data_IF_746460260109
#
_entry.id   IF_746460260109
#
_cell.length_a   1.000
_cell.length_b   1.000
_cell.length_c   1.000
_cell.angle_alpha   90.00
_cell.angle_beta   90.00
_cell.angle_gamma   90.00
#
_symmetry.space_group_name_H-M   'P 1'
#
loop_
_entity.id
_entity.type
_entity.pdbx_description
1 polymer ?
#
# COMPACT_ATOMS: atom_id res chain seq x y z
N UNK A 1 -6.59 15.45 -14.77
CA UNK A 1 -7.83 14.63 -14.79
C UNK A 1 -7.35 13.69 -13.46
N UNK A 2 -8.16 12.88 -12.83
CA UNK A 2 -7.12 12.08 -11.98
C UNK A 2 -8.70 10.92 -11.77
N UNK A 3 -7.91 9.59 -12.61
CA UNK A 3 -9.14 8.39 -12.91
C UNK A 3 -9.86 8.16 -11.78
N UNK A 4 -9.10 8.18 -10.31
CA UNK A 4 -9.81 7.77 -9.18
C UNK A 4 -11.01 8.49 -9.13
N UNK A 5 -11.12 9.82 -8.70
CA UNK A 5 -11.62 10.59 -8.28
C UNK A 5 -12.66 10.54 -9.72
N UNK A 6 -12.62 10.49 -11.10
CA UNK A 6 -13.25 10.48 -12.15
C UNK A 6 -14.07 9.37 -11.98
N UNK A 7 -13.62 8.12 -11.73
CA UNK A 7 -14.37 6.54 -11.37
C UNK A 7 -15.59 6.95 -10.30
N UNK A 8 -15.09 7.10 -9.46
CA UNK A 8 -15.42 7.58 -8.22
C UNK A 8 -17.56 8.66 -8.60
N UNK A 9 -17.03 9.72 -9.40
CA UNK A 9 -17.92 10.12 -9.56
C UNK A 9 -19.04 9.94 -10.52
N UNK A 10 -18.34 9.04 -11.53
CA UNK A 10 -19.23 7.97 -12.43
C UNK A 10 -19.44 6.52 -12.53
N UNK A 11 -19.69 6.43 -10.84
CA UNK A 11 -19.73 4.87 -10.27
C UNK A 11 -18.90 4.15 -11.66
N UNK A 12 -17.87 3.58 -11.45
CA UNK A 12 -17.59 3.05 -12.57
C UNK A 12 -16.50 2.65 -11.11
N UNK A 13 -15.67 1.09 -12.10
CA UNK A 13 -14.54 0.63 -11.33
C UNK A 13 -13.26 1.59 -11.35
N UNK A 14 -12.73 1.86 -10.65
CA UNK A 14 -11.67 2.54 -10.49
C UNK A 14 -10.39 1.99 -11.43
N UNK A 15 -9.90 0.78 -11.42
CA UNK A 15 -8.93 -0.19 -11.60
C UNK A 15 -9.43 0.09 -13.86
N UNK A 16 -10.65 -0.35 -14.17
CA UNK A 16 -11.17 -0.29 -15.11
C UNK A 16 -11.35 0.72 -15.46
N UNK A 17 -11.08 2.25 -14.95
CA UNK A 17 -11.16 3.49 -15.67
C UNK A 17 -9.76 3.97 -15.68
N UNK A 18 -8.98 3.75 -14.75
CA UNK A 18 -7.41 3.80 -14.96
C UNK A 18 -7.02 3.07 -16.24
N UNK A 19 -7.03 1.37 -16.27
CA UNK A 19 -6.89 0.73 -17.41
C UNK A 19 -7.28 1.49 -19.13
N UNK A 20 -8.34 2.30 -18.82
CA UNK A 20 -8.87 2.50 -19.88
C UNK A 20 -7.76 4.19 -20.28
N UNK A 21 -7.85 4.84 -19.17
CA UNK A 21 -6.94 6.02 -19.27
C UNK A 21 -5.09 5.50 -19.79
N UNK A 22 -4.99 4.46 -19.09
CA UNK A 22 -3.21 4.06 -19.67
C UNK A 22 -3.79 3.86 -21.32
N UNK A 23 -4.16 3.29 -21.76
CA UNK A 23 -4.67 2.69 -23.36
C UNK A 23 -4.67 3.66 -23.94
N UNK A 24 -5.55 4.78 -23.25
CA UNK A 24 -6.00 6.12 -24.49
C UNK A 24 -4.39 7.28 -24.33
N UNK A 25 -3.61 6.92 -23.20
CA UNK A 25 -2.26 7.20 -23.14
C UNK A 25 -1.54 6.82 -24.85
N UNK A 26 -1.85 5.54 -25.04
CA UNK A 26 -0.86 4.64 -25.91
C UNK A 26 -1.48 5.39 -27.32
N UNK A 27 -2.54 5.52 -27.70
CA UNK A 27 -3.05 6.09 -28.63
C UNK A 27 -3.33 7.33 -28.95
N UNK A 28 -2.77 7.86 -28.15
CA UNK A 28 -2.52 9.81 -27.94
C UNK A 28 -3.80 10.50 -27.86
N UNK A 29 -5.09 9.50 -27.01
CA UNK A 29 -6.27 10.78 -26.79
C UNK A 29 -5.97 11.49 -25.39
N UNK A 30 -5.17 10.93 -24.57
CA UNK A 30 -4.59 11.57 -23.65
C UNK A 30 -3.01 11.95 -23.68
N UNK A 31 -2.27 12.52 -22.62
CA UNK A 31 -0.94 12.65 -22.10
C UNK A 31 -0.81 12.30 -20.87
N UNK A 32 0.04 11.55 -20.20
CA UNK A 32 0.38 11.10 -18.87
C UNK A 32 1.19 11.79 -18.17
N UNK A 33 1.15 12.47 -17.21
CA UNK A 33 2.13 13.38 -16.47
C UNK A 33 1.92 12.97 -14.73
N UNK A 34 2.85 12.80 -14.20
CA UNK A 34 3.43 12.90 -12.58
C UNK A 34 3.67 13.98 -11.67
N UNK A 35 2.54 14.19 -11.22
CA UNK A 35 2.74 15.43 -9.78
C UNK A 35 3.01 14.79 -8.78
N UNK A 36 4.13 15.81 -8.27
CA UNK A 36 4.02 15.70 -6.70
C UNK A 36 3.43 16.82 -6.10
N UNK A 37 2.40 16.08 -5.05
CA UNK A 37 1.57 16.83 -3.93
C UNK A 37 2.26 17.43 -2.80
N UNK A 38 1.92 18.65 -2.58
CA UNK A 38 2.42 19.17 -1.18
C UNK A 38 1.84 18.82 0.11
N UNK A 39 2.52 18.54 0.91
CA UNK A 39 1.70 17.57 2.25
C UNK A 39 0.79 18.76 2.86
N UNK A 40 0.65 20.53 2.64
CA UNK A 40 -0.06 20.87 3.39
C UNK A 40 -1.23 21.47 2.14
N UNK A 41 -0.98 22.28 0.80
CA UNK A 41 -2.02 22.07 0.32
C UNK A 41 -2.77 21.03 -0.44
N UNK A 42 -1.89 20.32 -0.83
CA UNK A 42 -2.43 18.81 -1.89
C UNK A 42 -2.48 19.35 -3.02
N UNK A 43 -1.97 20.30 -3.65
CA UNK A 43 -1.99 20.83 -5.48
C UNK A 43 0.08 20.08 -5.74
N UNK A 44 -0.46 20.33 -6.55
CA UNK A 44 1.12 19.78 -7.55
C UNK A 44 1.80 20.69 -7.03
N UNK A 45 3.24 20.76 -6.63
CA UNK A 45 4.41 21.58 -6.79
C UNK A 45 5.53 21.45 -7.54
N UNK A 46 5.46 20.17 -8.32
CA UNK A 46 6.21 20.09 -9.70
C UNK A 46 5.32 19.21 -10.35
N UNK A 47 5.47 18.65 -11.66
CA UNK A 47 4.95 18.21 -12.34
C UNK A 47 6.17 17.41 -13.51
N UNK A 48 6.32 16.05 -13.92
CA UNK A 48 6.98 15.85 -14.83
C UNK A 48 6.42 14.65 -15.93
N UNK A 49 7.13 14.51 -17.64
CA UNK A 49 6.27 13.55 -18.12
C UNK A 49 6.64 12.42 -17.27
N UNK A 50 7.81 12.08 -17.10
CA UNK A 50 8.61 10.55 -16.68
C UNK A 50 8.67 10.52 -14.98
N UNK A 51 8.46 9.62 -14.41
CA UNK A 51 8.89 9.00 -13.13
C UNK A 51 10.46 9.56 -13.08
N UNK A 52 11.44 9.15 -13.89
CA UNK A 52 12.82 8.92 -13.88
C UNK A 52 13.16 10.18 -13.44
N UNK A 53 12.29 11.66 -14.03
CA UNK A 53 12.52 12.47 -13.72
C UNK A 53 12.48 13.66 -12.29
N UNK A 54 11.49 12.60 -11.37
CA UNK A 54 11.00 13.31 -10.41
C UNK A 54 13.05 13.18 -9.31
N UNK A 55 12.23 14.17 -8.19
CA UNK A 55 13.27 14.15 -7.32
C UNK A 55 13.05 14.02 -6.02
N UNK A 56 13.29 13.48 -5.00
CA UNK A 56 12.74 13.52 -4.04
C UNK A 56 12.52 14.55 -2.81
N UNK A 57 13.38 15.48 -3.19
CA UNK A 57 13.09 16.88 -2.77
C UNK A 57 12.09 17.76 -3.37
N UNK A 58 11.16 18.28 -2.41
CA UNK A 58 10.21 19.35 -3.60
C UNK A 58 10.20 20.36 -2.82
N UNK A 59 9.61 21.90 -3.61
CA UNK A 59 9.40 22.94 -2.41
C UNK A 59 7.89 23.25 -3.16
N UNK A 60 6.98 23.49 -2.34
CA UNK A 60 5.74 24.13 -2.50
C UNK A 60 5.63 25.69 -2.16
N UNK A 61 5.84 26.87 -3.36
CA UNK A 61 5.52 28.31 -3.09
C UNK A 61 4.33 28.58 -2.71
N UNK A 62 3.89 27.73 -2.37
CA UNK A 62 2.23 28.68 -2.04
C UNK A 62 2.00 28.33 -0.76
N UNK A 63 2.54 27.12 -0.29
CA UNK A 63 2.94 26.57 1.24
C UNK A 63 4.27 27.69 2.19
N UNK A 64 5.34 27.72 0.76
CA UNK A 64 6.73 28.09 1.49
C UNK A 64 7.28 27.02 2.07
N UNK A 65 6.92 25.91 1.94
CA UNK A 65 7.99 24.87 2.64
C UNK A 65 8.47 23.50 1.45
N UNK A 66 9.29 22.81 1.91
CA UNK A 66 10.50 22.17 1.58
C UNK A 66 10.42 20.89 2.12
N UNK A 67 10.21 19.58 1.19
CA UNK A 67 9.93 18.36 1.74
C UNK A 67 10.02 17.20 1.04
N UNK A 68 10.36 16.40 1.52
CA UNK A 68 10.68 14.43 0.30
C UNK A 68 9.24 14.12 0.20
N UNK A 69 9.23 14.04 -1.06
CA UNK A 69 8.39 13.26 -1.59
C UNK A 69 8.16 11.58 -1.27
N UNK A 70 7.00 10.95 -1.28
CA UNK A 70 6.59 10.06 -1.22
C UNK A 70 6.06 8.99 -1.94
N UNK A 71 6.00 8.26 -2.67
CA UNK A 71 5.38 7.36 -3.96
C UNK A 71 4.31 7.09 -3.81
N UNK A 72 4.01 6.52 -2.26
CA UNK A 72 2.45 5.94 -1.94
C UNK A 72 1.53 7.02 -1.18
N UNK A 73 1.62 8.02 -1.59
CA UNK A 73 0.75 9.21 -1.14
C UNK A 73 0.91 10.36 -1.82
N UNK A 74 2.18 10.80 -2.15
CA UNK A 74 2.74 12.73 -2.39
C UNK A 74 2.93 12.37 -4.30
N UNK A 75 3.29 10.99 -4.69
CA UNK A 75 3.67 10.78 -6.42
C UNK A 75 1.93 10.72 -6.56
N UNK A 76 1.54 11.02 -7.76
CA UNK A 76 0.27 10.40 -8.92
C UNK A 76 0.82 10.78 -9.72
N UNK A 77 -0.63 9.98 -10.38
CA UNK A 77 -0.59 10.11 -11.86
C UNK A 77 -1.83 11.23 -12.12
N UNK A 78 -1.43 11.87 -13.43
CA UNK A 78 -2.47 12.45 -13.80
C UNK A 78 -2.33 12.42 -15.28
N UNK A 79 -3.73 12.67 -16.04
CA UNK A 79 -4.18 12.78 -17.09
C UNK A 79 -4.32 13.85 -17.67
N UNK A 80 -4.31 14.39 -19.37
CA UNK A 80 -4.64 15.43 -19.65
C UNK A 80 -5.21 15.02 -21.17
N UNK A 81 -5.67 15.73 -22.15
CA UNK A 81 -6.26 15.82 -23.17
C UNK A 81 -4.94 15.92 -24.08
N UNK A 82 -4.92 15.07 -24.76
CA UNK A 82 -3.71 15.68 -25.65
C UNK A 82 -3.86 16.81 -26.71
N UNK A 83 -2.77 17.49 -26.61
CA UNK A 83 -2.50 18.79 -27.21
C UNK A 83 -2.95 18.91 -28.55
N UNK A 84 -3.32 17.93 -29.49
CA UNK A 84 -3.20 17.51 -31.03
C UNK A 84 -4.66 17.35 -31.10
N UNK A 85 -5.11 17.19 -29.89
CA UNK A 85 -6.87 16.20 -29.67
C UNK A 85 -7.51 18.00 -29.40
N UNK A 86 -7.15 18.58 -28.45
CA UNK A 86 -7.53 19.77 -27.50
C UNK A 86 -6.32 20.62 -27.06
N UNK A 87 -6.10 21.98 -27.41
CA UNK A 87 -5.28 22.25 -26.14
C UNK A 87 -6.40 23.13 -25.09
N UNK A 88 -5.38 22.43 -24.19
CA UNK A 88 -6.16 22.68 -22.42
C UNK A 88 -5.13 23.68 -21.60
N UNK A 89 -5.58 24.80 -21.25
CA UNK A 89 -4.66 25.50 -20.25
C UNK A 89 -4.74 25.00 -19.18
N UNK A 90 -3.87 24.53 -17.69
CA UNK A 90 -4.52 24.47 -16.32
C UNK A 90 -4.06 25.88 -15.57
N UNK A 91 -5.45 26.79 -15.95
CA UNK A 91 -5.26 28.02 -15.19
C UNK A 91 -5.69 27.83 -14.01
N UNK A 92 -4.66 27.79 -12.74
CA UNK A 92 -5.49 27.90 -11.93
C UNK A 92 -5.19 29.68 -10.78
N UNK A 93 -7.02 30.27 -11.26
CA UNK A 93 -6.82 31.91 -10.71
C UNK A 93 -6.74 31.85 -8.98
N UNK A 94 -7.38 31.05 -8.25
CA UNK A 94 -7.00 30.91 -6.91
C UNK A 94 -6.58 29.80 -6.10
N UNK A 95 -5.29 29.50 -5.82
CA UNK A 95 -5.06 28.58 -5.30
C UNK A 95 -5.68 27.91 -3.91
N UNK A 96 -6.08 28.70 -3.05
CA UNK A 96 -6.20 28.58 -1.29
C UNK A 96 -8.08 28.27 -1.87
N UNK A 97 -8.55 28.63 -3.16
CA UNK A 97 -10.02 28.27 -3.25
C UNK A 97 -10.61 26.81 -3.00
N UNK A 98 -12.07 27.07 -2.24
CA UNK A 98 -12.35 25.82 -1.97
C UNK A 98 -12.33 24.12 -2.58
N UNK A 99 -12.47 24.79 -3.73
CA UNK A 99 -12.86 23.86 -5.21
C UNK A 99 -10.94 22.94 -5.32
N UNK A 100 -9.92 23.92 -5.02
CA UNK A 100 -8.80 23.63 -5.60
C UNK A 100 -8.29 22.71 -4.11
N UNK A 101 -8.52 23.04 -2.92
CA UNK A 101 -8.13 22.71 -1.39
C UNK A 101 -9.23 22.23 -0.73
N UNK A 102 -9.74 21.26 -1.11
CA UNK A 102 -11.38 20.91 -0.71
C UNK A 102 -10.88 20.31 0.93
N UNK A 103 -10.01 19.96 1.26
CA UNK A 103 -9.60 19.34 2.38
C UNK A 103 -9.52 20.92 3.56
N UNK A 104 -9.48 21.60 3.09
CA UNK A 104 -9.67 23.09 3.84
C UNK A 104 -11.13 23.37 3.93
N UNK A 105 -11.64 23.15 5.14
CA UNK A 105 -13.12 23.17 5.37
C UNK A 105 -13.44 24.85 5.94
N UNK A 106 -12.40 25.14 6.98
CA UNK A 106 -12.87 27.13 6.72
C UNK A 106 -11.35 27.69 6.94
N UNK A 107 -11.67 28.81 7.21
CA UNK A 107 -10.30 29.68 6.98
C UNK A 107 -11.02 31.02 7.50
N UNK A 108 -10.04 31.51 8.48
CA UNK A 108 -11.01 32.84 9.41
C UNK A 108 -9.62 33.62 9.91
N UNK A 109 -9.05 35.14 9.57
CA UNK A 109 -8.24 36.11 9.78
C UNK A 109 -8.83 36.63 10.78
N UNK A 110 -8.27 36.73 11.99
CA UNK A 110 -8.55 36.98 13.62
C UNK A 110 -7.28 38.07 13.48
N UNK A 111 -8.02 40.01 14.01
CA UNK A 111 -6.93 40.75 14.55
C UNK A 111 -6.14 40.18 15.68
N UNK A 112 -5.47 40.92 16.35
CA UNK A 112 -4.82 41.34 17.49
C UNK A 112 -5.71 41.24 18.73
N UNK A 113 -6.02 40.51 19.63
CA UNK A 113 -7.29 40.13 20.57
C UNK A 113 -8.80 39.66 19.87
N UNK A 114 -8.94 39.58 18.43
CA UNK A 114 -10.32 39.56 18.39
C UNK A 114 -10.47 37.98 18.83
N UNK A 115 -12.10 38.06 18.84
CA UNK A 115 -12.65 36.69 19.06
C UNK A 115 -13.93 36.48 17.87
N UNK A 116 -13.90 35.52 17.09
CA UNK A 116 -14.94 35.41 16.50
C UNK A 116 -15.31 33.56 16.22
N UNK A 117 -16.69 33.94 16.18
CA UNK A 117 -17.60 32.48 16.05
C UNK A 117 -17.86 32.04 14.93
N UNK A 118 -17.82 30.65 14.58
CA UNK A 118 -18.76 30.11 13.08
C UNK A 118 -19.06 28.99 13.37
N UNK A 119 -20.28 28.90 12.30
CA UNK A 119 -21.37 27.43 12.76
C UNK A 119 -20.35 27.15 11.37
N UNK A 120 -19.89 25.32 11.63
CA UNK A 120 -19.56 24.27 10.35
C UNK A 120 -20.35 22.81 10.59
N UNK A 121 -20.85 22.45 9.26
CA UNK A 121 -21.13 21.15 9.51
C UNK A 121 -20.03 20.04 8.92
N UNK A 122 -20.07 19.80 10.18
CA UNK A 122 -18.78 18.20 9.66
C UNK A 122 -19.29 16.79 10.06
N UNK A 123 -18.53 16.27 9.77
CA UNK A 123 -18.95 15.41 9.79
C UNK A 123 -18.27 14.03 10.36
N UNK A 124 -18.25 13.12 10.76
CA UNK A 124 -17.41 11.93 11.35
C UNK A 124 -16.08 11.88 11.06
N UNK A 125 -15.15 12.49 11.99
CA UNK A 125 -13.84 12.76 11.44
C UNK A 125 -12.90 13.21 12.37
N UNK A 126 -11.40 12.98 12.17
CA UNK A 126 -10.50 14.11 13.11
C UNK A 126 -10.35 15.24 12.05
N UNK A 127 -10.58 16.54 12.75
CA UNK A 127 -9.91 17.58 12.11
C UNK A 127 -8.84 18.65 12.59
N UNK A 128 -8.40 19.18 11.88
CA UNK A 128 -6.82 19.78 12.34
C UNK A 128 -7.35 21.40 12.12
N UNK A 129 -6.55 22.35 13.27
CA UNK A 129 -7.04 23.48 13.47
C UNK A 129 -5.34 23.56 13.29
N UNK A 130 -4.91 24.68 12.72
CA UNK A 130 -3.88 25.61 13.09
C UNK A 130 -3.54 26.89 12.48
N UNK A 131 -2.84 27.26 12.44
CA UNK A 131 -2.29 28.88 12.03
C UNK A 131 -0.74 28.80 11.99
N UNK A 132 -0.51 30.01 10.88
CA UNK A 132 1.26 30.08 10.25
C UNK A 132 1.45 31.31 11.31
N UNK A 133 0.91 31.29 12.53
CA UNK A 133 1.38 32.57 13.46
C UNK A 133 2.19 31.92 14.61
N UNK A 134 1.11 30.86 15.02
CA UNK A 134 1.80 30.40 16.50
C UNK A 134 1.97 28.43 16.24
N UNK A 135 2.77 28.01 16.73
CA UNK A 135 3.05 26.65 16.77
C UNK A 135 2.38 25.67 17.33
N UNK A 136 2.62 24.38 16.72
CA UNK A 136 1.35 23.45 17.57
C UNK A 136 0.20 23.40 16.28
N UNK A 137 -1.13 22.77 16.96
CA UNK A 137 -2.32 21.78 16.27
C UNK A 137 -3.47 22.10 17.46
N UNK A 138 -4.57 22.37 17.28
CA UNK A 138 -5.70 21.72 17.86
C UNK A 138 -6.43 21.01 17.18
N UNK A 139 -6.41 19.42 17.32
CA UNK A 139 -6.69 18.10 17.13
C UNK A 139 -8.53 18.35 17.44
N UNK A 140 -9.88 18.20 16.71
CA UNK A 140 -11.02 18.33 16.61
C UNK A 140 -11.88 17.12 16.44
N UNK A 141 -11.73 16.05 17.42
CA UNK A 141 -12.02 14.67 17.06
C UNK A 141 -13.86 14.83 17.01
N UNK A 142 -14.59 14.90 15.86
CA UNK A 142 -16.23 14.58 16.02
C UNK A 142 -16.45 13.70 15.30
N UNK A 143 -17.38 12.77 16.27
CA UNK A 143 -17.70 11.65 16.26
C UNK A 143 -19.31 11.52 17.43
N UNK A 144 -20.45 10.43 17.35
CA UNK A 144 -21.65 10.44 17.19
C UNK A 144 -21.65 10.52 19.18
N UNK A 145 -20.87 9.57 19.62
CA UNK A 145 -20.45 9.31 21.21
C UNK A 145 -20.04 10.93 21.74
N UNK A 146 -19.75 11.51 20.74
CA UNK A 146 -18.99 12.45 21.59
C UNK A 146 -20.05 13.60 22.53
N UNK A 147 -19.69 14.17 23.50
CA UNK A 147 -20.88 14.88 24.29
C UNK A 147 -21.42 15.96 23.32
N UNK A 148 -22.29 16.51 23.89
CA UNK A 148 -23.09 17.97 22.83
C UNK A 148 -22.45 18.96 23.45
N UNK A 149 -21.58 18.71 23.40
CA UNK A 149 -20.39 20.59 23.49
C UNK A 149 -21.15 21.32 21.95
N UNK A 150 -22.57 22.08 22.42
CA UNK A 150 -22.68 23.27 21.94
C UNK A 150 -21.54 24.41 21.28
N UNK A 151 -20.68 24.14 22.33
CA UNK A 151 -19.27 25.23 21.26
C UNK A 151 -18.19 24.63 21.63
N UNK A 152 -17.57 24.75 21.02
CA UNK A 152 -15.90 24.67 20.33
C UNK A 152 -14.86 25.62 20.75
N UNK A 153 -14.23 26.48 22.13
CA UNK A 153 -13.46 27.46 22.17
C UNK A 153 -11.85 27.13 21.76
N UNK A 154 -11.65 27.75 20.67
CA UNK A 154 -10.23 27.79 20.79
C UNK A 154 -8.87 28.77 20.85
N UNK A 155 -8.06 29.19 21.53
CA UNK A 155 -7.62 30.27 21.63
C UNK A 155 -5.82 30.23 20.84
N UNK A 156 -5.64 31.11 19.90
CA UNK A 156 -4.16 30.99 19.28
C UNK A 156 -3.33 32.01 20.61
N UNK A 157 -2.45 31.83 21.18
CA UNK A 157 -1.36 32.21 22.17
C UNK A 157 0.06 31.75 21.15
N UNK A 158 1.06 32.90 21.65
CA UNK A 158 2.63 32.68 21.23
C UNK A 158 2.91 31.49 21.23
N UNK A 159 2.89 31.12 22.60
CA UNK A 159 3.16 28.98 22.89
C UNK A 159 2.71 28.54 22.09
N UNK A 160 1.32 28.59 21.56
CA UNK A 160 0.65 27.40 20.78
C UNK A 160 -0.94 27.84 20.85
N UNK A 161 -1.38 26.52 20.48
CA UNK A 161 -2.61 26.48 19.87
C UNK A 161 -3.68 26.08 21.15
N UNK A 162 -4.58 26.40 21.88
CA UNK A 162 -5.16 25.73 23.04
C UNK A 162 -6.59 25.76 23.22
N UNK A 163 -7.37 24.80 23.54
CA UNK A 163 -6.92 23.17 23.91
C UNK A 163 -6.53 22.32 22.81
N UNK A 164 -5.24 21.77 22.66
CA UNK A 164 -4.54 20.94 22.21
C UNK A 164 -5.62 19.74 21.56
N UNK A 165 -6.34 19.11 22.29
CA UNK A 165 -7.35 18.55 21.51
C UNK A 165 -8.72 18.49 22.22
N UNK A 166 -9.74 18.72 21.93
CA UNK A 166 -11.15 18.66 21.65
C UNK A 166 -12.13 17.71 20.67
N UNK A 167 -13.44 17.64 21.46
CA UNK A 167 -14.15 16.59 20.83
C UNK A 167 -15.28 17.11 20.78
N UNK A 168 -16.13 16.98 19.38
CA UNK A 168 -17.79 17.82 19.27
C UNK A 168 -18.59 15.97 18.56
N UNK A 169 -19.82 16.71 18.72
CA UNK A 169 -20.78 15.10 18.12
C UNK A 169 -20.71 15.68 17.10
N UNK A 170 -20.76 14.76 16.29
CA UNK A 170 -21.27 15.23 14.32
C UNK A 170 -22.43 15.36 14.37
N UNK A 171 -22.42 17.01 13.43
CA UNK A 171 -23.59 17.50 12.94
C UNK A 171 -22.75 19.73 13.04
N UNK A 172 -23.41 20.71 13.45
CA UNK A 172 -23.22 21.53 13.10
C UNK A 172 -21.99 21.78 14.91
N UNK A 173 -20.99 22.51 14.31
CA UNK A 173 -19.64 22.57 15.47
C UNK A 173 -20.22 24.04 15.23
N UNK A 174 -20.48 24.70 16.78
CA UNK A 174 -19.97 26.47 16.78
C UNK A 174 -18.64 26.39 17.22
N UNK A 175 -17.91 26.95 16.47
CA UNK A 175 -16.27 27.18 16.84
C UNK A 175 -15.79 28.40 16.97
N UNK A 176 -15.57 28.89 18.33
CA UNK A 176 -15.31 30.02 18.80
C UNK A 176 -13.70 30.03 18.77
N UNK A 177 -12.87 31.13 17.91
CA UNK A 177 -11.65 31.39 17.83
C UNK A 177 -11.25 32.52 18.55
N UNK A 178 -10.59 32.53 19.22
CA UNK A 178 -9.74 33.90 19.76
C UNK A 178 -8.37 34.33 19.55
N UNK A 179 -8.08 35.08 19.27
CA UNK A 179 -6.49 35.77 19.21
C UNK A 179 -5.72 36.03 19.96
N UNK A 180 -5.00 35.78 20.82
CA UNK A 180 -4.69 36.33 21.71
C UNK A 180 -3.18 36.37 21.69
N UNK A 181 -2.60 36.65 20.25
CA UNK A 181 -1.17 36.98 19.71
C UNK A 181 -1.22 38.48 19.74
N UNK A 182 0.25 39.03 19.45
CA UNK A 182 0.01 40.68 19.49
C UNK A 182 -0.22 40.65 17.80
N UNK A 183 -0.26 39.91 16.71
CA UNK A 183 -0.50 40.27 15.40
C UNK A 183 -1.61 39.52 14.99
N UNK A 184 -1.77 39.99 13.25
CA UNK A 184 -2.94 39.04 13.09
C UNK A 184 -2.57 37.52 12.46
N UNK A 185 -3.81 36.78 12.84
CA UNK A 185 -3.33 35.09 13.02
C UNK A 185 -4.49 34.73 11.75
N UNK A 186 -3.77 33.84 11.43
CA UNK A 186 -4.50 33.20 10.58
C UNK A 186 -5.13 31.49 11.29
N UNK A 187 -6.44 31.71 11.33
CA UNK A 187 -6.85 29.98 11.84
C UNK A 187 -7.39 29.08 10.89
N UNK A 188 -6.86 27.93 10.10
CA UNK A 188 -7.25 26.90 9.26
C UNK A 188 -7.97 25.86 10.25
N UNK A 189 -9.27 25.29 9.56
CA UNK A 189 -9.79 24.30 9.93
C UNK A 189 -9.66 23.20 8.66
N UNK A 190 -8.41 21.96 8.81
CA UNK A 190 -8.58 21.30 7.71
C UNK A 190 -9.13 20.03 8.35
N UNK A 191 -9.33 19.03 7.51
CA UNK A 191 -9.34 17.48 7.58
C UNK A 191 -7.62 16.90 7.03
N UNK A 192 -7.03 16.31 8.22
CA UNK A 192 -5.75 15.39 7.85
C UNK A 192 -5.84 14.29 6.82
N UNK A 193 -7.05 13.84 6.81
CA UNK A 193 -7.44 12.72 6.06
C UNK A 193 -6.78 12.97 4.76
N UNK A 194 -5.88 12.08 3.85
CA UNK A 194 -5.79 12.20 2.49
C UNK A 194 -7.09 11.57 1.64
N UNK A 195 -7.17 11.96 0.64
CA UNK A 195 -8.02 11.18 -0.17
C UNK A 195 -7.82 9.95 -1.13
N UNK A 196 -8.51 8.85 -1.09
CA UNK A 196 -8.15 7.36 -1.19
C UNK A 196 -8.48 7.69 -2.48
N UNK A 197 -8.24 9.02 -3.62
CA UNK A 197 -8.94 9.21 -4.86
C UNK A 197 -7.96 9.46 -5.81
N UNK A 198 -6.23 9.23 -5.25
CA UNK A 198 -5.10 9.60 -5.65
C UNK A 198 -4.62 8.02 -6.66
N UNK A 199 -4.65 7.79 -7.29
CA UNK A 199 -3.67 7.02 -8.27
C UNK A 199 -2.32 7.29 -8.37
N UNK A 200 -1.48 6.72 -6.77
CA UNK A 200 -0.27 7.05 -6.30
C UNK A 200 0.68 5.90 -7.42
N UNK A 201 1.77 6.19 -6.96
CA UNK A 201 2.95 6.04 -8.39
C UNK A 201 3.44 3.95 -7.15
N UNK A 202 2.94 4.27 -6.30
CA UNK A 202 3.24 2.85 -5.39
C UNK A 202 1.80 2.12 -5.96
N UNK A 203 0.39 2.69 -6.39
CA UNK A 203 -0.77 1.29 -6.88
C UNK A 203 -0.18 1.18 -8.38
N UNK A 204 0.65 1.81 -9.24
CA UNK A 204 0.87 1.82 -10.61
C UNK A 204 2.16 1.02 -10.83
N UNK A 205 2.98 1.10 -9.67
CA UNK A 205 4.08 -0.11 -9.25
C UNK A 205 3.38 -1.34 -9.52
N UNK A 206 2.65 -1.48 -8.95
CA UNK A 206 1.89 -3.00 -8.56
C UNK A 206 0.82 -3.00 -9.57
N UNK A 207 0.21 -2.39 -10.47
CA UNK A 207 -0.69 -2.12 -11.69
C UNK A 207 -0.06 -3.05 -13.09
N UNK A 208 0.03 -3.85 -13.41
CA UNK A 208 0.07 -5.31 -14.56
C UNK A 208 -0.21 -4.31 -15.47
N UNK A 209 -1.12 -3.76 -16.03
CA UNK A 209 -1.11 -2.93 -17.01
C UNK A 209 -0.75 -1.77 -17.52
N UNK A 210 -0.14 -0.95 -16.51
CA UNK A 210 0.99 -0.71 -16.42
C UNK A 210 2.39 -0.72 -16.64
N UNK A 211 2.50 -2.15 -16.00
CA UNK A 211 4.55 -2.12 -16.44
C UNK A 211 4.36 -2.66 -17.52
N UNK A 212 2.95 -3.25 -17.92
CA UNK A 212 3.26 -3.99 -19.61
C UNK A 212 3.12 -2.56 -20.28
N UNK A 213 2.53 -1.96 -20.58
CA UNK A 213 2.57 -0.46 -21.25
C UNK A 213 3.82 0.78 -21.12
N UNK A 214 4.03 0.73 -19.80
CA UNK A 214 5.08 1.53 -19.32
C UNK A 214 6.46 1.07 -18.55
N UNK A 215 6.72 -0.15 -18.85
CA UNK A 215 7.70 -1.03 -18.38
C UNK A 215 8.94 0.26 -17.97
N UNK A 216 9.42 0.91 -18.92
CA UNK A 216 10.70 1.96 -18.48
C UNK A 216 10.27 2.96 -17.33
N UNK A 217 8.96 3.27 -17.18
CA UNK A 217 8.41 4.23 -16.01
C UNK A 217 9.12 3.48 -14.83
N UNK A 218 8.40 2.32 -14.56
CA UNK A 218 8.45 1.32 -13.22
C UNK A 218 10.40 0.97 -12.77
N UNK A 219 10.96 1.25 -13.86
CA UNK A 219 12.23 0.90 -13.35
C UNK A 219 13.42 1.55 -13.62
N UNK A 220 13.52 3.08 -13.67
CA UNK A 220 14.22 3.82 -13.91
C UNK A 220 15.25 4.17 -13.00
N UNK A 221 16.63 3.66 -13.52
CA UNK A 221 17.72 3.99 -12.71
C UNK A 221 18.18 5.05 -11.92
N UNK A 222 18.48 5.35 -10.97
CA UNK A 222 18.40 6.35 -10.18
C UNK A 222 17.33 6.89 -9.43
N UNK A 223 16.16 6.53 -9.24
CA UNK A 223 14.39 6.81 -8.35
C UNK A 223 15.07 6.21 -7.15
N UNK A 224 15.33 7.28 -6.60
CA UNK A 224 15.35 6.88 -5.13
C UNK A 224 14.11 8.00 -4.23
N UNK A 225 12.87 7.57 -4.34
CA UNK A 225 11.65 8.31 -3.52
C UNK A 225 11.64 7.37 -2.47
N UNK A 226 11.29 7.48 -1.22
CA UNK A 226 10.44 6.82 0.14
C UNK A 226 9.60 6.28 -0.38
N UNK A 227 9.51 5.27 -0.38
CA UNK A 227 8.15 3.90 -0.53
C UNK A 227 7.88 3.70 1.10
N UNK A 228 6.73 4.01 1.59
CA UNK A 228 6.44 3.73 3.31
C UNK A 228 6.06 2.60 3.03
N UNK A 229 5.25 1.92 2.16
CA UNK A 229 4.59 0.72 2.55
C UNK A 229 4.37 -0.19 1.16
N UNK A 230 5.18 -1.11 0.77
CA UNK A 230 4.90 -2.22 -0.85
C UNK A 230 4.81 -3.75 -0.01
N UNK A 231 4.27 -4.46 -0.19
CA UNK A 231 4.16 -5.66 -0.07
C UNK A 231 5.00 -6.34 -1.35
N UNK A 232 5.97 -7.18 -1.14
CA UNK A 232 6.61 -8.33 -1.90
C UNK A 232 6.61 -9.51 -1.64
N UNK A 233 6.09 -10.47 -2.59
CA UNK A 233 5.76 -12.39 -2.42
C UNK A 233 6.72 -12.81 -3.21
N UNK A 234 7.63 -13.51 -2.82
CA UNK A 234 8.62 -14.45 -3.47
C UNK A 234 8.26 -15.66 -3.89
N UNK A 235 7.95 -16.51 -4.84
CA UNK A 235 7.95 -17.71 -5.01
C UNK A 235 8.98 -18.51 -5.66
N UNK A 236 9.09 -19.81 -5.84
CA UNK A 236 10.00 -20.79 -5.89
C UNK A 236 9.73 -21.60 -6.15
N UNK A 237 9.79 -22.60 -6.99
CA UNK A 237 9.47 -24.03 -7.16
C UNK A 237 10.56 -24.95 -6.23
N UNK A 238 9.86 -25.94 -5.36
CA UNK A 238 10.34 -26.88 -4.57
C UNK A 238 11.45 -28.00 -5.48
N UNK A 239 12.75 -27.85 -5.38
CA UNK A 239 13.24 -29.07 -5.82
C UNK A 239 13.61 -29.16 -7.88
N UNK A 240 13.45 -27.40 -7.76
CA UNK A 240 13.96 -26.84 -9.43
C UNK A 240 14.95 -28.21 -10.07
N UNK A 241 16.01 -27.87 -9.43
CA UNK A 241 17.79 -28.34 -10.00
C UNK A 241 17.14 -29.62 -10.19
N UNK A 242 16.62 -30.92 -9.41
CA UNK A 242 16.35 -31.87 -9.58
C UNK A 242 15.56 -32.14 -10.73
N UNK A 243 14.45 -31.03 -10.88
CA UNK A 243 13.82 -31.38 -11.75
C UNK A 243 14.35 -31.09 -13.61
N UNK A 244 15.21 -29.59 -13.23
CA UNK A 244 15.86 -30.15 -14.47
C UNK A 244 16.71 -31.10 -15.11
N UNK A 245 17.75 -31.64 -13.94
CA UNK A 245 18.39 -32.79 -14.41
C UNK A 245 17.55 -34.43 -14.68
N UNK A 246 16.30 -34.17 -13.92
CA UNK A 246 15.70 -35.59 -14.06
C UNK A 246 14.25 -35.64 -15.37
N UNK A 247 13.92 -34.46 -16.25
CA UNK A 247 13.19 -34.43 -17.00
C UNK A 247 13.56 -34.02 -18.58
N UNK A 248 14.76 -33.10 -18.34
CA UNK A 248 15.25 -31.96 -19.12
C UNK A 248 15.01 -30.94 -20.03
N UNK A 249 15.74 -30.34 -20.19
CA UNK A 249 15.88 -28.64 -19.75
C UNK A 249 14.41 -28.42 -20.78
N UNK A 250 14.04 -29.11 -21.99
CA UNK A 250 12.39 -28.56 -23.07
C UNK A 250 11.48 -28.88 -22.03
N UNK A 251 11.25 -29.33 -20.86
CA UNK A 251 10.37 -30.25 -20.58
C UNK A 251 10.28 -29.29 -19.17
N UNK A 252 11.39 -29.14 -18.40
CA UNK A 252 11.12 -28.65 -17.08
C UNK A 252 10.94 -26.94 -17.51
N UNK A 253 11.44 -26.27 -18.45
CA UNK A 253 11.02 -25.24 -18.83
C UNK A 253 9.52 -24.78 -19.03
N UNK A 254 9.31 -26.07 -19.79
CA UNK A 254 7.64 -25.99 -19.46
C UNK A 254 6.88 -26.12 -18.40
N UNK A 255 7.38 -26.89 -17.09
CA UNK A 255 6.62 -26.96 -16.26
C UNK A 255 6.49 -25.22 -15.32
N UNK A 256 8.49 -24.87 -15.20
CA UNK A 256 8.42 -23.72 -15.40
C UNK A 256 7.29 -22.40 -15.59
N UNK A 257 6.98 -22.95 -16.97
CA UNK A 257 5.87 -21.70 -18.12
C UNK A 257 4.49 -22.40 -16.91
N UNK A 258 4.22 -22.89 -16.65
CA UNK A 258 3.30 -23.78 -16.33
C UNK A 258 2.92 -23.21 -14.93
N UNK A 259 3.83 -23.09 -14.23
CA UNK A 259 3.84 -22.56 -12.68
C UNK A 259 3.37 -20.81 -12.96
N UNK A 260 4.17 -19.85 -14.03
CA UNK A 260 3.93 -19.30 -14.17
C UNK A 260 2.66 -18.79 -13.80
N UNK A 261 1.77 -19.42 -14.95
CA UNK A 261 0.80 -19.53 -15.39
C UNK A 261 -0.11 -19.29 -14.25
N UNK A 262 -0.26 -20.62 -13.68
CA UNK A 262 -1.11 -20.94 -12.49
C UNK A 262 -0.62 -19.96 -11.34
N UNK A 263 0.69 -18.97 -11.13
CA UNK A 263 0.53 -17.98 -10.28
C UNK A 263 0.30 -16.86 -10.45
N UNK A 264 -0.52 -16.90 -12.14
CA UNK A 264 -0.51 -15.08 -12.66
C UNK A 264 -1.83 -15.09 -12.26
N UNK A 265 -2.47 -15.97 -12.12
CA UNK A 265 -4.52 -15.47 -11.87
C UNK A 265 -4.49 -15.20 -10.48
N UNK A 266 -4.26 -15.75 -9.10
CA UNK A 266 -4.52 -15.49 -7.72
C UNK A 266 -3.82 -14.19 -7.58
N UNK A 267 -2.12 -13.79 -8.59
CA UNK A 267 -1.79 -12.76 -8.02
C UNK A 267 -2.44 -11.51 -8.78
N UNK A 268 -3.37 -11.41 -9.94
CA UNK A 268 -4.27 -10.88 -10.82
C UNK A 268 -5.21 -10.54 -9.69
N UNK A 269 -6.25 -11.73 -9.15
CA UNK A 269 -7.24 -11.62 -8.46
C UNK A 269 -6.85 -10.73 -6.78
N UNK A 270 -5.56 -11.00 -6.91
CA UNK A 270 -5.37 -10.19 -5.39
C UNK A 270 -4.92 -8.90 -5.61
N UNK A 271 -5.12 -7.93 -7.03
CA UNK A 271 -4.78 -6.88 -7.18
C UNK A 271 -3.35 -6.34 -7.18
N UNK A 272 -2.40 -7.64 -7.35
CA UNK A 272 -0.89 -7.48 -7.70
C UNK A 272 -1.00 -7.56 -8.80
N UNK A 273 0.56 -7.33 -8.61
CA UNK A 273 1.02 -7.52 -10.17
C UNK A 273 2.70 -8.46 -10.63
N UNK A 274 2.85 -9.22 -11.26
CA UNK A 274 4.40 -9.47 -11.76
C UNK A 274 5.40 -8.78 -11.80
N UNK A 275 6.55 -8.32 -11.61
CA UNK A 275 7.71 -7.75 -10.87
C UNK A 275 8.92 -8.26 -12.11
N UNK A 276 9.20 -9.38 -11.85
CA UNK A 276 10.21 -10.72 -12.59
C UNK A 276 9.92 -11.42 -12.34
N UNK A 277 10.35 -12.37 -13.11
CA UNK A 277 11.16 -14.23 -12.80
C UNK A 277 12.54 -14.10 -13.01
N UNK A 278 12.90 -14.94 -11.91
CA UNK A 278 14.42 -15.17 -12.05
C UNK A 278 14.20 -16.59 -11.75
N UNK A 279 14.60 -17.70 -13.15
CA UNK A 279 15.01 -18.39 -13.21
C UNK A 279 13.62 -19.47 -12.77
N UNK A 280 13.34 -20.05 -12.03
CA UNK A 280 12.16 -20.75 -11.58
C UNK A 280 10.91 -20.02 -10.35
N UNK A 281 11.56 -18.66 -9.66
CA UNK A 281 10.96 -17.88 -8.96
C UNK A 281 10.03 -16.99 -9.63
N UNK A 282 9.18 -16.30 -8.74
CA UNK A 282 8.53 -15.46 -9.12
C UNK A 282 8.86 -14.11 -8.21
N UNK A 283 9.04 -12.86 -8.65
CA UNK A 283 8.94 -11.65 -7.66
C UNK A 283 7.26 -11.21 -8.11
N UNK A 284 6.35 -11.04 -7.13
CA UNK A 284 5.02 -10.08 -7.25
C UNK A 284 5.21 -8.81 -6.53
N UNK A 285 4.63 -8.09 -6.35
CA UNK A 285 4.44 -6.94 -5.36
C UNK A 285 2.85 -6.19 -5.50
N UNK A 286 2.78 -6.57 -4.21
CA UNK A 286 1.24 -5.99 -3.97
C UNK A 286 0.68 -4.60 -3.31
N UNK A 287 0.47 -3.44 -3.46
CA UNK A 287 -0.13 -1.88 -2.48
C UNK A 287 -0.65 -2.96 -1.62
N UNK A 288 -0.39 -1.68 -0.65
CA UNK A 288 -1.16 -1.87 0.58
C UNK A 288 -2.50 -1.68 0.28
N UNK A 289 -3.67 -2.62 1.48
CA UNK A 289 -4.84 -2.54 1.48
C UNK A 289 -5.32 -1.09 1.62
N UNK A 290 -6.13 -0.32 1.12
CA UNK A 290 -7.16 1.08 0.99
C UNK A 290 -7.89 0.80 2.13
N UNK A 291 -7.69 1.77 3.50
CA UNK A 291 -8.91 1.55 4.07
C UNK A 291 -10.32 2.19 3.46
N UNK A 292 -11.43 1.01 2.92
CA UNK A 292 -12.45 1.25 2.50
C UNK A 292 -13.29 2.76 3.39
N UNK A 293 -14.08 3.30 2.58
CA UNK A 293 -14.54 4.51 2.46
C UNK A 293 -15.68 4.05 3.58
N UNK A 294 -16.31 3.87 4.46
CA UNK A 294 -17.27 3.32 4.83
C UNK A 294 -18.84 3.85 4.20
N UNK A 295 -19.17 3.57 3.21
CA UNK A 295 -20.60 3.90 2.46
C UNK A 295 -22.03 3.77 3.78
N UNK A 296 -22.80 4.06 3.84
CA UNK A 296 -24.05 4.17 4.49
C UNK A 296 -24.68 2.81 4.15
N UNK A 297 -24.35 2.33 2.93
CA UNK A 297 -25.09 0.87 2.52
C UNK A 297 -24.22 0.09 2.36
N UNK A 298 -23.12 -0.10 3.43
CA UNK A 298 -22.15 -1.15 3.81
C UNK A 298 -22.68 -1.91 4.27
N UNK A 299 -23.33 -2.88 4.21
CA UNK A 299 -23.75 -4.33 5.16
C UNK A 299 -22.67 -4.92 4.88
N UNK A 300 -21.41 -5.29 5.45
CA UNK A 300 -20.14 -5.67 5.56
C UNK A 300 -19.78 -7.33 5.48
N UNK A 301 -18.96 -7.19 4.24
CA UNK A 301 -18.01 -8.44 3.88
C UNK A 301 -17.03 -8.35 4.42
N UNK A 302 -16.85 -7.50 5.82
CA UNK A 302 -15.34 -8.00 6.08
C UNK A 302 -14.60 -9.39 6.12
N UNK A 303 -13.65 -9.22 4.68
CA UNK A 303 -13.42 -10.74 4.66
C UNK A 303 -11.77 -10.73 5.17
N UNK A 304 -12.27 -11.05 7.08
CA UNK A 304 -11.33 -11.96 7.66
C UNK A 304 -11.65 -13.14 7.69
N UNK A 305 -10.14 -13.81 7.12
CA UNK A 305 -10.50 -15.31 7.06
C UNK A 305 -10.83 -16.02 8.21
N UNK A 306 -12.21 -16.03 8.82
CA UNK A 306 -13.15 -17.02 9.38
C UNK A 306 -13.21 -18.61 9.53
N UNK A 307 -12.49 -18.97 10.08
CA UNK A 307 -12.68 -20.91 9.79
C UNK A 307 -14.51 -21.15 10.38
N UNK A 308 -15.06 -20.95 9.50
CA UNK A 308 -16.19 -21.75 10.13
C UNK A 308 -16.53 -23.04 10.01
N UNK A 309 -16.07 -23.83 10.72
CA UNK A 309 -16.36 -25.12 11.06
C UNK A 309 -18.00 -26.07 11.11
N UNK A 310 -18.54 -25.89 9.72
CA UNK A 310 -19.80 -26.64 9.54
C UNK A 310 -19.48 -27.85 8.71
N UNK A 311 -20.12 -29.03 9.31
CA UNK A 311 -19.82 -30.30 8.95
C UNK A 311 -20.28 -30.90 7.83
N UNK A 312 -19.67 -32.23 6.84
CA UNK A 312 -20.35 -33.10 5.74
C UNK A 312 -19.94 -32.69 4.71
N UNK A 313 -20.01 -33.66 3.51
CA UNK A 313 -19.07 -34.52 3.65
C UNK A 313 -17.76 -34.61 2.84
N UNK A 314 -16.78 -35.50 2.96
CA UNK A 314 -15.18 -35.34 2.99
C UNK A 314 -14.95 -34.67 1.35
N UNK A 315 -14.33 -33.79 0.55
CA UNK A 315 -13.38 -34.10 -0.21
C UNK A 315 -12.12 -34.50 0.20
N UNK A 316 -11.59 -34.40 -1.00
CA UNK A 316 -10.24 -35.06 -1.36
C UNK A 316 -8.81 -34.13 -0.69
N UNK A 317 -8.04 -34.74 -0.54
CA UNK A 317 -7.03 -33.52 0.02
C UNK A 317 -6.26 -32.84 -0.66
N UNK A 318 -6.66 -31.54 -0.33
CA UNK A 318 -5.60 -30.47 -1.15
C UNK A 318 -3.56 -30.56 -0.51
N UNK A 319 -2.82 -30.78 -1.35
CA UNK A 319 -1.66 -30.95 -1.06
C UNK A 319 -1.45 -29.38 -1.09
N UNK A 320 -1.05 -29.24 0.75
CA UNK A 320 -0.49 -27.90 0.92
C UNK A 320 0.76 -27.12 -0.07
N UNK A 321 0.82 -26.72 -1.04
CA UNK A 321 2.68 -26.35 -1.39
C UNK A 321 3.02 -25.26 -0.42
N UNK A 322 4.16 -25.72 0.02
CA UNK A 322 4.62 -24.38 1.97
C UNK A 322 5.50 -22.94 0.64
N UNK A 323 4.83 -22.20 0.36
CA UNK A 323 5.30 -20.92 0.32
C UNK A 323 5.50 -20.24 1.41
N UNK A 324 7.00 -19.73 0.98
CA UNK A 324 7.69 -19.01 2.24
C UNK A 324 7.35 -17.23 2.02
N UNK A 325 6.57 -16.28 2.58
CA UNK A 325 6.11 -15.48 2.89
C UNK A 325 7.35 -14.19 3.55
N UNK A 326 8.45 -13.69 3.38
CA UNK A 326 9.05 -13.09 3.61
C UNK A 326 8.83 -11.63 3.57
N UNK A 327 8.47 -10.75 4.96
CA UNK A 327 8.09 -9.52 4.85
C UNK A 327 9.92 -8.79 5.40
N UNK A 328 10.09 -8.56 4.22
CA UNK A 328 11.44 -8.00 4.42
C UNK A 328 11.48 -6.12 4.54
N UNK A 329 11.45 -5.94 6.28
CA UNK A 329 12.07 -4.42 6.59
C UNK A 329 13.81 -4.52 6.26
N UNK A 330 14.19 -3.28 5.69
CA UNK A 330 15.40 -2.78 5.10
C UNK A 330 16.15 -2.97 6.37
N UNK A 331 17.15 -4.35 6.83
CA UNK A 331 17.79 -4.13 7.70
C UNK A 331 18.52 -5.17 7.66
N UNK A 332 19.78 -5.21 7.70
CA UNK A 332 21.01 -6.68 7.37
C UNK A 332 21.02 -7.58 8.43
N UNK A 333 21.37 -8.90 8.00
CA UNK A 333 22.00 -10.01 9.03
C UNK A 333 20.38 -10.94 9.40
N UNK A 334 20.17 -12.02 8.88
CA UNK A 334 20.82 -13.43 9.35
C UNK A 334 19.80 -14.60 8.32
N UNK A 335 20.82 -15.78 8.13
CA UNK A 335 20.50 -16.71 7.69
C UNK A 335 20.11 -18.37 8.40
N UNK A 336 18.98 -18.82 8.63
CA UNK A 336 18.61 -20.01 9.14
C UNK A 336 17.85 -20.79 8.83
N UNK A 337 18.20 -22.16 8.54
CA UNK A 337 17.53 -23.34 7.74
C UNK A 337 16.44 -23.94 8.59
N UNK A 338 15.53 -24.45 8.20
CA UNK A 338 14.78 -25.97 8.45
C UNK A 338 14.30 -26.49 7.17
N UNK A 339 15.07 -28.00 7.67
CA UNK A 339 14.27 -29.12 6.38
C UNK A 339 13.47 -29.88 6.84
N UNK A 340 12.13 -30.49 6.55
CA UNK A 340 11.83 -31.50 6.27
C UNK A 340 10.75 -31.88 5.28
N UNK A 341 11.24 -33.35 4.16
CA UNK A 341 10.90 -34.88 3.77
C UNK A 341 9.30 -33.96 3.15
N UNK A 342 9.35 -34.78 1.31
CA UNK A 342 8.81 -35.23 0.19
C UNK A 342 10.17 -36.11 0.07
N UNK A 343 9.71 -37.64 0.09
CA UNK A 343 10.02 -38.71 -0.75
C UNK A 343 8.32 -39.59 -0.42
N UNK A 344 8.03 -40.36 -1.37
CA UNK A 344 6.58 -41.32 -1.23
C UNK A 344 5.34 -41.29 -1.58
N UNK A 345 5.45 -40.62 -3.08
CA UNK A 345 4.81 -40.74 -4.03
C UNK A 345 4.62 -41.18 -5.74
N UNK A 346 5.44 -41.94 -6.16
CA UNK A 346 6.37 -41.87 -7.76
C UNK A 346 6.36 -43.20 -7.69
N UNK A 347 5.73 -44.46 -7.03
CA UNK A 347 6.11 -45.73 -7.58
C UNK A 347 5.10 -46.26 -6.76
N UNK A 348 4.17 -47.36 -8.08
CA UNK A 348 3.27 -47.91 -7.73
C UNK A 348 2.22 -48.42 -8.85
N UNK A 349 2.72 -49.11 -9.67
CA UNK A 349 1.57 -49.95 -10.45
C UNK A 349 2.33 -51.00 -10.96
N UNK A 350 2.69 -51.96 -9.90
CA UNK A 350 2.81 -53.39 -10.88
C UNK A 350 2.02 -54.49 -9.09
N UNK A 351 1.55 -55.45 -9.56
CA UNK A 351 0.73 -56.44 -8.85
C UNK A 351 1.86 -57.12 -7.18
N UNK A 352 1.04 -56.86 -6.27
CA UNK A 352 1.52 -58.29 -5.52
C UNK A 352 0.57 -59.81 -5.33
N UNK A 353 1.59 -60.55 -4.61
CA UNK A 353 1.08 -61.66 -4.38
C UNK A 353 1.36 -61.32 -2.66
N UNK A 354 -0.03 -61.89 -2.21
CA UNK A 354 -0.25 -62.54 -0.54
C UNK A 354 1.07 -62.76 0.24
N UNK A 355 1.17 -62.06 1.81
CA UNK A 355 1.57 -62.46 2.81
C UNK A 355 1.09 -63.39 3.47
N UNK A 356 1.94 -64.71 3.76
CA UNK A 356 1.24 -65.27 5.19
C UNK A 356 2.64 -64.94 5.77
N UNK A 357 1.72 -64.62 7.20
CA UNK A 357 1.74 -64.71 8.80
C UNK A 357 3.02 -65.30 9.47
N UNK A 358 3.26 -64.82 10.49
CA UNK A 358 3.74 -64.94 12.14
C UNK A 358 5.03 -65.39 12.23
N UNK A 359 5.69 -64.84 13.58
CA UNK A 359 6.33 -64.92 14.25
C UNK A 359 7.86 -64.32 14.21
N UNK A 360 8.34 -64.39 15.34
CA UNK A 360 8.74 -63.74 16.57
C UNK A 360 9.62 -63.38 17.28
N UNK A 361 9.39 -62.89 18.60
CA UNK A 361 10.26 -61.77 19.27
C UNK A 361 12.23 -62.37 19.23
N UNK A 362 12.80 -61.38 20.22
CA UNK A 362 14.07 -61.34 20.54
C UNK A 362 15.24 -61.34 19.72
N UNK A 363 15.92 -59.77 19.98
CA UNK A 363 17.34 -59.89 20.14
C UNK A 363 17.27 -58.80 21.21
N UNK A 364 17.43 -58.71 22.32
CA UNK A 364 18.49 -57.52 23.01
C UNK A 364 19.78 -58.04 23.91
N UNK A 365 20.89 -57.00 23.60
CA UNK A 365 22.01 -57.29 24.62
C UNK A 365 23.00 -58.67 24.94
N UNK A 366 24.54 -58.05 24.63
CA UNK A 366 25.26 -58.40 25.81
C UNK A 366 26.48 -57.58 25.52
N UNK A 367 27.07 -56.83 26.57
CA UNK A 367 28.58 -56.83 27.11
C UNK A 367 28.86 -55.87 26.21
N UNK A 368 30.24 -54.96 26.83
CA UNK A 368 30.77 -55.14 27.77
C UNK A 368 32.08 -55.29 28.19
N UNK A 369 33.06 -54.04 27.90
CA UNK A 369 34.35 -54.27 28.28
C UNK A 369 35.57 -54.39 27.49
N UNK A 370 36.54 -53.44 27.15
CA UNK A 370 38.00 -53.82 26.03
C UNK A 370 38.75 -52.66 26.26
N UNK A 371 39.58 -52.05 27.05
CA UNK A 371 40.77 -50.85 26.92
C UNK A 371 41.26 -51.72 26.28
N UNK A 372 42.97 -51.77 26.00
CA UNK A 372 44.24 -51.62 26.76
C UNK A 372 44.66 -50.41 25.76
N UNK A 373 46.01 -49.69 26.63
CA UNK A 373 46.48 -48.82 26.42
C UNK A 373 47.86 -48.88 25.59
N UNK A 374 48.61 -47.72 24.87
CA UNK A 374 49.91 -47.15 24.81
C UNK A 374 50.79 -47.91 23.80
N UNK A 375 51.53 -47.49 22.79
CA UNK A 375 52.47 -46.23 23.41
C UNK A 375 53.28 -46.00 21.95
N UNK A 376 53.36 -44.86 21.95
CA UNK A 376 55.11 -43.53 21.30
C UNK A 376 55.96 -44.49 20.02
N UNK A 377 56.34 -43.77 19.50
CA UNK A 377 57.28 -42.56 19.35
C UNK A 377 56.93 -41.98 17.94
N UNK A 378 57.66 -40.64 18.26
CA UNK A 378 58.69 -39.69 17.32
C UNK A 378 59.24 -39.76 16.08
N UNK A 379 58.74 -38.84 14.69
CA UNK A 379 59.78 -37.89 14.61
C UNK A 379 59.13 -36.51 14.05
#
# INVERSE_FOLDING_TARGET
MRPFAMADRWEVDRRELLTTFLRATTIGIVEMSWDVLCPGCRLPSRSTKTLAEMKAEAHCDFCNITYDASVDRQVEVRFTVAAHLRDVSDRRFCTGGPMNVPHFVAQVELAPGEERAMALDLIESTYRLRSRQVQGTAIIEVHPDAPETGEVAVVLRSEGVSPSIAASRVGTLHLRLRNETGLPASALLEEPKWPDDAATASILSTFQEFRDLFGSEVLAPGLQLSIQRLAFVFTDLTGSTALYQNVGQARAFRLVQDHFGLLGEPIAQSRGAVVKTVGDAIMAAFAPPRRARRGPDDAGGDARPEHRRRGGPRPIPEDRHPCRAVHRRQRERETRLLRHDYQHRVAGRARMPRWTDRSDRRRARRCREGVPRRARDRA
#
